data_IF_298043689159
#
_entry.id   IF_298043689159
#
_cell.length_a   1.000
_cell.length_b   1.000
_cell.length_c   1.000
_cell.angle_alpha   90.00
_cell.angle_beta   90.00
_cell.angle_gamma   90.00
#
_symmetry.space_group_name_H-M   'P 1'
#
loop_
_entity.id
_entity.type
_entity.pdbx_description
1 polymer ?
#
# COMPACT_ATOMS: atom_id res chain seq x y z
N UNK A 1 -26.57 -10.98 -11.23
CA UNK A 1 -25.55 -10.16 -10.29
C UNK A 1 -26.78 -9.04 -9.55
N UNK A 2 -26.73 -8.93 -8.31
CA UNK A 2 -27.33 -7.44 -7.73
C UNK A 2 -26.44 -6.43 -8.04
N UNK A 3 -27.28 -5.28 -8.35
CA UNK A 3 -26.00 -3.90 -8.99
C UNK A 3 -25.29 -3.33 -7.72
N UNK A 4 -25.41 -4.34 -6.58
CA UNK A 4 -24.48 -3.41 -5.33
C UNK A 4 -22.95 -4.29 -5.60
N UNK A 5 -23.06 -5.88 -6.21
CA UNK A 5 -21.94 -6.09 -6.26
C UNK A 5 -21.13 -5.90 -7.26
N UNK A 6 -21.44 -5.33 -8.42
CA UNK A 6 -20.62 -4.85 -9.10
C UNK A 6 -20.53 -3.31 -8.65
N UNK A 7 -21.03 -2.95 -7.45
CA UNK A 7 -20.07 -1.45 -7.21
C UNK A 7 -18.83 -2.16 -6.20
N UNK A 8 -18.91 -3.19 -5.47
CA UNK A 8 -18.33 -3.23 -4.63
C UNK A 8 -17.21 -4.04 -5.42
N UNK A 9 -17.18 -4.39 -6.45
CA UNK A 9 -15.98 -5.23 -7.36
C UNK A 9 -15.17 -3.97 -7.74
N UNK A 10 -16.05 -3.04 -8.31
CA UNK A 10 -15.01 -1.88 -8.58
C UNK A 10 -14.56 -1.13 -7.64
N UNK A 11 -15.40 -1.24 -6.54
CA UNK A 11 -14.12 0.05 -5.30
C UNK A 11 -13.16 -1.20 -5.00
N UNK A 12 -12.70 -2.58 -4.48
CA UNK A 12 -11.68 -3.49 -4.86
C UNK A 12 -10.52 -3.06 -5.60
N UNK A 13 -11.12 -2.71 -6.62
CA UNK A 13 -10.08 -2.53 -8.33
C UNK A 13 -9.89 -0.76 -7.74
N UNK A 14 -10.76 -0.11 -7.47
CA UNK A 14 -9.83 1.20 -6.66
C UNK A 14 -8.92 1.06 -5.95
N UNK A 15 -9.47 0.53 -4.82
CA UNK A 15 -8.40 0.42 -3.54
C UNK A 15 -6.86 -0.35 -4.23
N UNK A 16 -7.05 -1.72 -5.08
CA UNK A 16 -5.63 -2.68 -5.60
C UNK A 16 -5.02 -1.33 -6.41
N UNK A 17 -5.41 0.06 -7.41
CA UNK A 17 -5.44 1.07 -7.95
C UNK A 17 -4.54 1.92 -6.98
N UNK A 18 -4.69 2.14 -5.91
CA UNK A 18 -4.74 3.61 -5.35
C UNK A 18 -3.35 2.76 -4.46
N UNK A 19 -3.76 1.53 -3.93
CA UNK A 19 -2.04 0.48 -3.75
C UNK A 19 -0.92 0.73 -4.45
N UNK A 20 -0.96 0.40 -5.49
CA UNK A 20 0.17 0.51 -6.65
C UNK A 20 0.43 1.91 -6.54
N UNK A 21 -0.35 2.97 -6.33
CA UNK A 21 0.04 4.13 -6.64
C UNK A 21 1.16 4.53 -5.16
N UNK A 22 0.65 4.33 -4.15
CA UNK A 22 1.72 4.53 -2.96
C UNK A 22 2.58 3.77 -2.76
N UNK A 23 2.60 2.38 -3.77
CA UNK A 23 4.06 1.84 -3.86
C UNK A 23 4.70 2.49 -4.69
N UNK A 24 4.36 3.39 -5.60
CA UNK A 24 4.80 3.93 -6.54
C UNK A 24 5.49 5.14 -6.12
N UNK A 25 4.90 5.55 -5.26
CA UNK A 25 5.10 7.27 -5.02
C UNK A 25 6.37 7.11 -3.86
N UNK A 26 6.40 6.13 -2.60
CA UNK A 26 6.80 5.94 -1.55
C UNK A 26 8.49 5.20 -1.89
N UNK A 27 8.10 4.44 -2.89
CA UNK A 27 9.65 3.69 -4.01
C UNK A 27 10.22 5.07 -4.41
N UNK A 28 9.77 5.55 -5.30
CA UNK A 28 10.25 6.83 -5.87
C UNK A 28 10.29 7.78 -5.05
N UNK A 29 10.09 8.72 -3.99
CA UNK A 29 10.64 9.13 -2.88
C UNK A 29 11.13 8.87 -2.06
N UNK A 30 11.41 7.24 -1.61
CA UNK A 30 12.75 6.97 -1.24
C UNK A 30 13.88 6.71 -1.68
N UNK A 31 14.09 6.24 -2.35
CA UNK A 31 14.82 6.47 -3.71
C UNK A 31 15.42 7.76 -3.91
N UNK A 32 14.57 9.07 -4.50
CA UNK A 32 14.65 10.32 -4.09
C UNK A 32 15.59 11.08 -3.58
N UNK A 33 15.06 10.77 -1.97
CA UNK A 33 15.10 10.78 -0.43
C UNK A 33 16.59 10.31 -0.50
N UNK A 34 17.10 8.85 -0.73
CA UNK A 34 18.47 8.58 -0.55
C UNK A 34 19.37 8.98 -1.34
N UNK A 35 19.14 9.16 -3.01
CA UNK A 35 20.05 10.36 -3.86
C UNK A 35 20.84 11.55 -3.08
N UNK A 36 19.65 12.24 -2.73
CA UNK A 36 19.88 13.60 -1.99
C UNK A 36 20.62 13.45 -0.59
N UNK A 37 20.36 12.33 0.31
CA UNK A 37 20.51 11.87 1.37
C UNK A 37 22.59 11.49 0.98
N UNK A 38 23.24 11.19 0.19
CA UNK A 38 24.05 10.94 -0.40
C UNK A 38 24.64 11.46 -1.36
N UNK A 39 23.93 12.75 -1.57
CA UNK A 39 24.66 13.72 -2.72
C UNK A 39 25.06 14.68 -2.42
N UNK A 40 23.83 15.46 -1.42
CA UNK A 40 23.86 17.04 -0.32
C UNK A 40 24.27 16.47 1.26
N UNK A 41 24.13 15.37 1.45
CA UNK A 41 24.37 14.93 2.82
C UNK A 41 25.51 15.05 3.56
N UNK A 42 26.61 15.29 2.87
CA UNK A 42 28.00 15.80 3.65
C UNK A 42 27.89 17.36 3.63
N UNK A 43 26.95 17.96 2.74
CA UNK A 43 26.88 19.67 3.26
C UNK A 43 26.30 20.10 4.13
N UNK A 44 24.87 19.12 4.12
CA UNK A 44 24.18 19.30 5.27
C UNK A 44 24.56 19.11 6.91
N UNK A 45 25.56 18.02 6.70
CA UNK A 45 25.99 17.61 8.19
C UNK A 45 26.72 18.52 8.42
N UNK A 46 27.45 19.12 7.67
CA UNK A 46 28.73 20.44 8.34
C UNK A 46 27.50 21.74 8.08
N UNK A 47 26.67 21.99 7.99
CA UNK A 47 25.68 23.10 8.38
C UNK A 47 25.07 22.58 9.10
N UNK A 48 24.74 21.19 9.97
CA UNK A 48 23.81 20.64 11.00
C UNK A 48 24.70 20.40 12.63
N UNK A 49 25.90 20.21 11.89
CA UNK A 49 26.47 20.17 13.02
C UNK A 49 27.20 21.44 13.84
N UNK A 50 26.73 22.85 12.80
CA UNK A 50 27.04 24.24 13.44
C UNK A 50 25.98 24.63 14.58
N UNK A 51 25.01 24.03 14.29
CA UNK A 51 23.35 24.08 15.10
C UNK A 51 23.43 23.04 16.11
N UNK A 52 24.41 22.09 16.42
CA UNK A 52 23.82 21.26 17.36
C UNK A 52 23.47 19.82 17.36
N UNK A 53 22.66 19.46 16.12
CA UNK A 53 22.27 18.61 15.18
C UNK A 53 23.22 17.45 15.09
N UNK A 54 24.29 17.66 15.53
CA UNK A 54 25.30 16.03 15.31
C UNK A 54 24.53 15.05 14.45
N UNK A 55 25.45 13.55 14.06
CA UNK A 55 25.54 12.26 13.09
C UNK A 55 23.72 12.11 12.72
N UNK A 56 22.34 12.86 13.27
CA UNK A 56 21.47 12.82 12.81
C UNK A 56 20.88 13.80 12.05
N UNK A 57 21.83 15.01 11.45
CA UNK A 57 21.55 15.66 10.38
C UNK A 57 22.11 15.81 8.95
N UNK A 58 23.10 14.50 9.00
CA UNK A 58 23.96 14.05 8.01
C UNK A 58 23.12 13.29 6.82
N UNK A 59 24.05 12.47 6.14
CA UNK A 59 24.24 11.14 5.46
C UNK A 59 23.54 10.28 5.62
N UNK A 60 23.93 9.72 7.14
CA UNK A 60 24.02 8.47 7.79
C UNK A 60 22.07 8.74 8.21
N UNK A 61 21.36 9.85 8.91
CA UNK A 61 20.22 9.92 9.49
C UNK A 61 19.19 9.94 8.01
N UNK A 62 19.93 10.86 6.85
CA UNK A 62 19.05 10.66 5.72
C UNK A 62 19.02 9.41 4.95
N UNK A 63 19.81 8.43 5.57
CA UNK A 63 19.61 6.78 5.03
C UNK A 63 19.16 6.10 5.34
N UNK A 64 18.64 6.20 6.96
CA UNK A 64 17.59 5.96 7.88
C UNK A 64 16.18 5.96 7.65
N UNK A 65 16.18 7.38 7.21
CA UNK A 65 14.81 7.79 6.97
C UNK A 65 14.26 7.06 5.93
N UNK A 66 15.22 7.69 5.35
CA UNK A 66 14.79 6.77 3.40
C UNK A 66 14.39 5.34 3.30
N UNK A 67 14.90 4.91 4.53
CA UNK A 67 15.10 3.31 4.41
C UNK A 67 14.01 2.80 5.09
N UNK A 68 13.54 3.76 6.43
CA UNK A 68 12.03 3.65 6.99
C UNK A 68 11.15 4.39 6.34
N UNK A 69 10.98 5.14 5.76
CA UNK A 69 9.99 5.39 4.32
C UNK A 69 9.65 4.77 3.10
N UNK A 70 10.43 4.08 2.80
CA UNK A 70 10.47 2.60 1.56
C UNK A 70 9.40 1.91 2.95
N UNK A 71 10.32 1.83 3.75
CA UNK A 71 9.50 0.05 4.35
C UNK A 71 8.12 0.69 5.11
N UNK A 72 7.62 1.61 5.47
CA UNK A 72 6.28 2.34 5.36
C UNK A 72 5.49 2.10 4.09
N UNK A 73 6.14 2.48 2.90
CA UNK A 73 5.47 2.75 1.79
C UNK A 73 5.21 1.16 1.20
N UNK A 74 6.00 0.06 1.71
CA UNK A 74 5.62 -1.53 1.49
C UNK A 74 4.39 -1.73 2.04
N UNK A 75 4.81 -1.03 3.82
CA UNK A 75 3.59 -1.60 4.20
C UNK A 75 2.47 -1.17 4.18
N UNK A 76 2.37 -0.09 3.91
CA UNK A 76 0.86 0.69 3.57
C UNK A 76 0.94 -0.35 2.21
N UNK A 77 1.31 -0.33 1.62
CA UNK A 77 0.81 -0.83 0.23
C UNK A 77 0.69 -2.20 0.46
N UNK A 78 0.90 -2.89 0.64
CA UNK A 78 0.51 -4.44 1.61
C UNK A 78 -1.04 -4.16 2.07
N UNK A 79 -0.94 -3.30 3.12
CA UNK A 79 -2.57 -3.17 4.12
C UNK A 79 -3.56 -2.80 3.33
N UNK A 80 -3.04 -1.93 2.22
CA UNK A 80 -4.42 -1.43 1.28
C UNK A 80 -4.54 -2.56 -0.20
N UNK A 81 -3.78 -3.11 -0.54
CA UNK A 81 -3.66 -4.42 -1.54
C UNK A 81 -4.88 -5.63 -0.32
N UNK A 82 -4.09 -5.94 0.47
CA UNK A 82 -5.33 -6.93 1.08
C UNK A 82 -6.63 -6.93 1.60
N UNK A 83 -7.01 -5.10 1.94
CA UNK A 83 -8.36 -4.86 2.17
C UNK A 83 -8.90 -4.99 0.55
N UNK A 84 -8.34 -4.55 -0.57
CA UNK A 84 -8.85 -4.59 -1.80
C UNK A 84 -9.27 -6.38 -1.81
N UNK A 85 -8.52 -7.17 -1.33
CA UNK A 85 -8.45 -8.76 -1.48
C UNK A 85 -9.32 -9.36 -0.62
N UNK A 86 -9.42 -8.76 0.75
CA UNK A 86 -10.38 -8.81 1.24
C UNK A 86 -11.93 -9.11 0.81
N UNK A 87 -12.16 -7.58 0.50
CA UNK A 87 -13.66 -7.32 -0.62
C UNK A 87 -13.80 -8.54 -1.58
N UNK A 88 -13.01 -8.75 -2.12
CA UNK A 88 -13.24 -10.04 -3.24
C UNK A 88 -13.25 -11.04 -2.80
N UNK A 89 -12.89 -11.59 -2.37
CA UNK A 89 -13.14 -12.77 -0.90
C UNK A 89 -14.53 -12.95 -0.80
N UNK A 90 -14.83 -11.81 -0.18
CA UNK A 90 -16.18 -11.91 0.57
C UNK A 90 -17.40 -11.70 -0.31
N UNK A 91 -16.83 -11.29 -1.55
CA UNK A 91 -17.61 -11.04 -3.07
C UNK A 91 -18.19 -12.88 -3.15
N UNK A 92 -16.77 -13.31 -3.56
CA UNK A 92 -16.67 -14.62 -3.80
C UNK A 92 -17.29 -15.41 -3.10
N UNK A 93 -17.44 -15.44 -1.61
CA UNK A 93 -17.92 -16.46 -0.85
C UNK A 93 -19.52 -16.25 -0.71
N UNK A 94 -19.92 -15.25 -0.87
CA UNK A 94 -21.51 -14.62 -1.14
C UNK A 94 -22.28 -15.51 -2.20
N UNK A 95 -21.18 -15.00 -3.74
CA UNK A 95 -21.39 -15.49 -5.22
C UNK A 95 -21.71 -17.25 -4.71
N UNK A 96 -21.02 -18.07 -4.33
CA UNK A 96 -21.10 -19.45 -3.88
C UNK A 96 -22.24 -19.77 -2.90
N UNK A 97 -22.52 -18.84 -2.03
CA UNK A 97 -23.43 -19.32 -0.85
C UNK A 97 -24.59 -18.92 -1.80
N UNK A 98 -24.96 -18.36 -2.68
CA UNK A 98 -25.84 -17.76 -3.48
C UNK A 98 -26.20 -19.26 -4.73
N UNK A 99 -25.06 -19.42 -5.39
CA UNK A 99 -25.13 -20.25 -6.46
C UNK A 99 -25.49 -22.25 -5.43
N UNK A 100 -25.21 -22.02 -4.58
CA UNK A 100 -25.24 -23.39 -3.23
C UNK A 100 -26.71 -23.16 -3.38
N UNK A 101 -27.38 -22.40 -3.10
CA UNK A 101 -29.13 -22.18 -2.58
C UNK A 101 -29.82 -22.59 -3.32
N UNK A 102 -29.25 -21.91 -4.95
CA UNK A 102 -30.25 -21.93 -5.94
C UNK A 102 -29.94 -23.41 -6.80
N UNK A 103 -28.73 -24.42 -6.12
CA UNK A 103 -28.67 -25.70 -6.85
C UNK A 103 -29.97 -26.43 -5.78
N UNK A 104 -29.95 -26.30 -4.60
CA UNK A 104 -30.79 -26.55 -3.46
C UNK A 104 -32.07 -27.05 -3.96
N UNK A 105 -32.43 -25.73 -3.92
CA UNK A 105 -34.13 -25.34 -4.21
C UNK A 105 -34.50 -26.17 -5.68
N UNK A 106 -33.31 -26.01 -7.01
CA UNK A 106 -33.45 -26.87 -7.63
C UNK A 106 -33.85 -28.38 -7.18
N UNK A 107 -33.19 -29.02 -6.72
CA UNK A 107 -33.21 -30.50 -6.15
C UNK A 107 -34.07 -30.34 -5.59
N UNK A 108 -34.81 -29.81 -4.65
CA UNK A 108 -35.92 -30.13 -3.43
C UNK A 108 -36.73 -29.94 -4.48
N UNK A 109 -36.95 -29.38 -5.78
CA UNK A 109 -38.22 -29.07 -6.28
C UNK A 109 -38.60 -30.66 -7.73
N UNK A 110 -37.40 -30.89 -7.55
CA UNK A 110 -37.59 -32.66 -8.59
C UNK A 110 -37.44 -33.47 -7.92
#
# INVERSE_FOLDING_TARGET
>A
MEKKFKILRIVAFIWKILAWVILVVSTLGGCGALVVALTAGNQLARQSSAFGLGTLGGAAGGIVLALIALLVGVFYFISLYAVAEMIDVVLALEENTRATTEELKRIAKA
#
